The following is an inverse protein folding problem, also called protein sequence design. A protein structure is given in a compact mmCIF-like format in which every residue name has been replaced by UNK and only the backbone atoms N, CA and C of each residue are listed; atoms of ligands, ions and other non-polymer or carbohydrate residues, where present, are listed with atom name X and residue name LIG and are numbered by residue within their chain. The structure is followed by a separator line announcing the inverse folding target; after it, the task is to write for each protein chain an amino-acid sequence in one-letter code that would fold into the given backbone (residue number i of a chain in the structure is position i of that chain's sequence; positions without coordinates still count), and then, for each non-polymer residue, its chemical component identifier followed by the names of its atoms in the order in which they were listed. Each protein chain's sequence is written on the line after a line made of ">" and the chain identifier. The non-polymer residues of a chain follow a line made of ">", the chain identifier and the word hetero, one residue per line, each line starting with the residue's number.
data_IF_443540291993
#
_entry.id   IF_443540291993
#
_cell.length_a   1.000
_cell.length_b   1.000
_cell.length_c   1.000
_cell.angle_alpha   90.00
_cell.angle_beta   90.00
_cell.angle_gamma   90.00
#
_symmetry.space_group_name_H-M   'P 1'
#
loop_
_entity.id
_entity.type
_entity.pdbx_description
1 polymer ?
#
# COMPACT_ATOMS: atom_id res chain seq x y z
N UNK A 1 5.81 8.12 -1.24
CA UNK A 1 3.75 8.49 -0.80
C UNK A 1 3.19 8.50 -2.70
N UNK A 2 3.32 9.37 -3.11
CA UNK A 2 2.75 9.55 -4.56
C UNK A 2 3.55 8.11 -5.72
N UNK A 3 4.33 7.38 -5.46
CA UNK A 3 4.10 6.30 -5.90
C UNK A 3 3.36 5.28 -5.20
N UNK A 4 3.55 4.75 -3.89
CA UNK A 4 2.65 3.72 -3.09
C UNK A 4 0.79 3.99 -4.27
N UNK A 5 0.79 5.44 -3.80
CA UNK A 5 -0.42 5.61 -4.48
C UNK A 5 -1.35 4.84 -5.75
N UNK A 6 -0.04 5.86 -6.94
CA UNK A 6 -0.04 4.85 -8.38
C UNK A 6 -0.24 3.75 -8.20
N UNK A 7 0.38 2.76 -7.22
CA UNK A 7 0.57 1.73 -8.06
C UNK A 7 -0.71 0.89 -7.23
N UNK A 8 -0.99 1.44 -6.13
CA UNK A 8 -2.49 1.09 -5.56
C UNK A 8 -3.53 1.85 -6.93
N UNK A 9 -3.59 2.72 -7.07
CA UNK A 9 -4.64 3.01 -7.87
C UNK A 9 -4.73 2.08 -9.55
N UNK A 10 -3.92 1.42 -10.21
CA UNK A 10 -4.08 0.69 -10.91
C UNK A 10 -4.70 -0.64 -10.28
N UNK A 11 -4.86 -1.00 -9.41
CA UNK A 11 -5.66 -1.97 -8.48
C UNK A 11 -7.32 -1.96 -8.03
N UNK A 12 -7.13 -0.89 -7.61
CA UNK A 12 -8.27 -0.15 -6.27
C UNK A 12 -8.97 0.57 -7.19
N UNK A 13 -8.87 0.86 -8.39
CA UNK A 13 -9.81 1.46 -9.48
C UNK A 13 -10.21 3.27 -9.13
N UNK A 14 -8.95 3.83 -8.91
CA UNK A 14 -8.69 5.10 -8.45
C UNK A 14 -7.79 6.00 -7.81
N UNK A 15 -8.07 6.94 -7.92
CA UNK A 15 -7.16 7.91 -6.55
C UNK A 15 -7.67 8.00 -5.45
N UNK A 16 -8.86 8.02 -5.58
CA UNK A 16 -9.79 8.11 -3.85
C UNK A 16 -9.98 6.77 -3.69
N UNK A 17 -10.05 5.51 -4.15
CA UNK A 17 -9.82 4.22 -3.64
C UNK A 17 -8.41 4.18 -2.96
N UNK A 18 -7.79 4.53 -3.73
CA UNK A 18 -5.58 4.12 -3.29
C UNK A 18 -5.81 5.14 -1.87
N UNK A 19 -6.33 6.12 -1.77
CA UNK A 19 -5.93 7.08 -1.08
C UNK A 19 -7.30 6.40 0.39
N UNK A 20 -8.10 5.74 0.01
CA UNK A 20 -8.93 5.33 1.23
C UNK A 20 -8.04 3.84 1.61
N UNK A 21 -7.35 2.76 0.63
CA UNK A 21 -6.93 1.99 0.80
C UNK A 21 -5.38 1.79 1.99
N UNK A 22 -5.03 2.97 1.36
CA UNK A 22 -3.65 4.01 2.24
C UNK A 22 -3.81 4.46 3.55
N UNK A 23 -4.67 4.54 3.64
CA UNK A 23 -5.42 5.39 5.43
C UNK A 23 -6.19 4.60 6.38
N UNK A 24 -6.95 3.89 5.52
CA UNK A 24 -8.20 2.90 5.95
C UNK A 24 -7.68 0.88 6.10
N UNK A 25 -6.53 0.58 5.25
CA UNK A 25 -6.23 -0.57 5.00
C UNK A 25 -4.85 -0.91 5.83
N UNK A 26 -5.63 -1.91 7.45
CA UNK A 26 -4.44 -2.12 8.17
C UNK A 26 -3.30 -3.32 7.34
N UNK A 27 -2.02 -3.60 7.16
CA UNK A 27 -1.39 -4.13 6.69
C UNK A 27 -0.78 -5.35 7.67
N UNK A 28 -1.18 -6.57 7.58
CA UNK A 28 -1.13 -7.59 8.56
C UNK A 28 0.73 -7.82 8.69
N UNK A 29 0.79 -8.34 7.29
CA UNK A 29 2.22 -8.52 7.04
C UNK A 29 3.42 -7.23 7.77
N UNK A 30 3.06 -5.90 7.90
CA UNK A 30 3.87 -4.73 8.40
C UNK A 30 3.34 -4.67 9.85
N UNK A 31 2.90 -5.29 10.65
CA UNK A 31 2.34 -5.49 12.17
C UNK A 31 0.92 -4.49 12.48
N UNK A 32 0.42 -5.11 11.38
CA UNK A 32 -1.16 -4.23 11.27
C UNK A 32 -1.14 -2.86 11.48
N UNK A 33 -0.20 -2.52 10.66
CA UNK A 33 0.19 -1.08 10.62
C UNK A 33 -0.54 -0.15 9.37
N UNK A 34 -1.13 0.85 8.80
CA UNK A 34 -1.60 1.38 7.52
C UNK A 34 -0.63 1.91 6.95
N UNK A 35 -0.46 1.80 5.75
CA UNK A 35 0.60 2.33 4.89
C UNK A 35 1.00 3.83 4.98
N UNK A 36 -0.07 4.76 5.37
CA UNK A 36 -0.30 5.85 5.76
C UNK A 36 1.05 6.16 7.47
N UNK A 37 1.23 5.08 8.61
CA UNK A 37 1.39 4.89 9.64
C UNK A 37 2.94 4.67 8.93
N UNK A 38 3.35 3.82 8.53
CA UNK A 38 4.27 3.27 7.80
C UNK A 38 5.37 4.31 7.01
N UNK A 39 4.84 4.81 6.27
CA UNK A 39 5.25 6.32 5.57
C UNK A 39 5.59 7.12 6.33
N UNK A 40 5.14 7.64 7.73
CA UNK A 40 5.43 8.53 8.40
C UNK A 40 6.39 8.05 9.52
N UNK A 41 6.62 6.82 9.60
CA UNK A 41 7.30 6.22 10.71
C UNK A 41 9.26 5.47 9.73
N UNK A 42 8.77 6.54 8.37
CA UNK A 42 10.17 5.67 7.66
C UNK A 42 10.36 4.13 6.97
N UNK A 43 8.97 3.71 6.75
CA UNK A 43 8.37 2.24 6.63
C UNK A 43 8.52 2.49 4.78
N UNK A 44 8.20 3.09 4.50
CA UNK A 44 7.61 3.53 2.75
C UNK A 44 8.21 2.46 1.53
N UNK A 45 9.60 1.94 2.20
CA UNK A 45 10.29 1.04 1.13
C UNK A 45 9.37 -0.37 1.56
N UNK A 46 9.09 -0.96 2.89
CA UNK A 46 8.57 -2.07 3.50
C UNK A 46 6.92 -1.90 2.57
N UNK A 47 6.41 -0.90 2.77
CA UNK A 47 5.12 -0.98 1.72
C UNK A 47 5.49 -0.87 0.94
N UNK A 48 6.36 -0.59 -0.23
CA UNK A 48 6.39 -1.07 -1.34
C UNK A 48 6.99 -2.14 -1.58
N UNK A 49 7.42 -3.25 -1.06
CA UNK A 49 7.89 -4.25 -1.13
C UNK A 49 6.93 -5.22 -0.65
N UNK A 50 5.99 -5.13 0.24
CA UNK A 50 4.69 -5.77 0.79
C UNK A 50 4.33 -5.34 -0.77
N UNK A 51 3.37 -4.30 -1.56
CA UNK A 51 2.95 -3.70 -2.85
C UNK A 51 3.77 -4.57 -3.99
N UNK A 52 4.90 -4.61 -4.08
CA UNK A 52 5.63 -5.62 -5.06
C UNK A 52 5.42 -7.06 -5.02
N UNK A 53 5.68 -7.39 -3.37
CA UNK A 53 5.13 -8.74 -3.49
C UNK A 53 3.52 -9.53 -3.75
N UNK A 54 2.72 -8.72 -3.27
CA UNK A 54 1.12 -8.30 -3.96
C UNK A 54 0.94 -8.56 -5.17
N UNK A 55 1.59 -7.66 -6.31
CA UNK A 55 1.54 -7.72 -7.64
C UNK A 55 2.35 -9.21 -8.01
N UNK A 56 3.30 -9.25 -7.37
CA UNK A 56 3.70 -11.01 -7.71
C UNK A 56 3.16 -11.77 -7.38
N UNK A 57 1.69 -11.86 -6.28
CA UNK A 57 1.25 -12.96 -5.80
C UNK A 57 -0.36 -12.69 -6.18
N UNK A 58 -0.82 -11.96 -7.56
CA UNK A 58 -2.09 -11.76 -7.62
C UNK A 58 -2.40 -11.77 -9.07
N UNK A 59 -1.98 -12.60 -9.69
CA UNK A 59 -2.38 -13.10 -10.94
C UNK A 59 -2.29 -14.79 -10.77
N UNK A 60 -2.62 -15.56 -10.10
CA UNK A 60 -3.12 -17.39 -10.46
C UNK A 60 -4.56 -17.64 -9.82
#
# INVERSE_FOLDING_TARGET
>A
MLEILQRVEAWAGGPRAALSWYRAYPIPALGNRTAESLVKTGGASAVRDYLDHVALGGYA
#
